data_IF_334892865561
#
_entry.id   IF_334892865561
#
_cell.length_a   1.000
_cell.length_b   1.000
_cell.length_c   1.000
_cell.angle_alpha   90.00
_cell.angle_beta   90.00
_cell.angle_gamma   90.00
#
_symmetry.space_group_name_H-M   'P 1'
#
loop_
_entity.id
_entity.type
_entity.pdbx_description
1 polymer ?
#
# COMPACT_ATOMS: atom_id res chain seq x y z
N UNK A 1 -9.74 -18.93 -13.86
CA UNK A 1 -9.17 -18.96 -12.66
C UNK A 1 -8.08 -19.87 -12.45
N UNK A 2 -6.58 -19.79 -12.31
CA UNK A 2 -5.55 -20.40 -12.64
C UNK A 2 -5.09 -20.38 -11.75
N UNK A 3 -3.67 -21.09 -10.76
CA UNK A 3 -2.67 -20.56 -10.26
C UNK A 3 -1.40 -21.23 -11.49
N UNK A 4 -0.31 -20.42 -11.92
CA UNK A 4 0.79 -20.48 -12.77
C UNK A 4 1.59 -20.20 -11.96
N UNK A 5 2.94 -21.43 -12.24
CA UNK A 5 4.06 -21.13 -12.00
C UNK A 5 5.13 -21.48 -12.48
N UNK A 6 5.86 -21.00 -13.10
CA UNK A 6 7.45 -21.00 -14.15
C UNK A 6 8.44 -22.30 -12.96
N UNK A 7 8.84 -23.01 -13.77
CA UNK A 7 10.33 -23.56 -13.55
C UNK A 7 11.00 -22.83 -12.92
N UNK A 8 11.84 -23.45 -12.10
CA UNK A 8 12.87 -22.76 -10.99
C UNK A 8 13.89 -22.14 -11.75
N UNK A 9 14.22 -21.15 -11.84
CA UNK A 9 15.15 -20.53 -13.29
C UNK A 9 15.89 -19.48 -13.10
N UNK A 10 15.16 -18.59 -11.76
CA UNK A 10 15.46 -17.46 -11.02
C UNK A 10 17.24 -17.16 -10.44
N UNK A 11 18.18 -17.63 -10.49
CA UNK A 11 19.09 -17.60 -8.97
C UNK A 11 18.90 -16.39 -8.25
N UNK A 12 18.57 -16.48 -7.01
CA UNK A 12 18.59 -15.46 -5.64
C UNK A 12 19.57 -16.31 -4.47
N UNK A 13 20.33 -15.59 -3.40
CA UNK A 13 20.54 -16.23 -2.47
C UNK A 13 20.83 -17.84 -2.13
N UNK A 14 21.41 -17.92 -3.40
CA UNK A 14 22.17 -19.50 -3.51
C UNK A 14 21.38 -20.36 -4.11
N UNK A 15 20.07 -20.20 -4.17
CA UNK A 15 18.86 -21.15 -4.83
C UNK A 15 18.23 -20.48 -6.10
N UNK A 16 17.63 -21.61 -6.82
CA UNK A 16 16.39 -21.24 -7.88
C UNK A 16 15.33 -20.81 -7.16
N UNK A 17 14.68 -19.98 -8.07
CA UNK A 17 13.11 -19.25 -7.48
C UNK A 17 12.48 -19.80 -8.64
N UNK A 18 10.97 -19.75 -8.63
CA UNK A 18 9.76 -19.90 -9.31
C UNK A 18 9.08 -18.62 -8.60
N UNK A 19 8.04 -18.22 -9.66
CA UNK A 19 7.11 -17.04 -9.44
C UNK A 19 5.81 -17.57 -9.76
N UNK A 20 4.76 -17.78 -9.12
CA UNK A 20 3.70 -17.95 -8.10
C UNK A 20 2.62 -16.72 -8.75
N UNK A 21 1.95 -16.96 -9.26
CA UNK A 21 0.46 -15.90 -9.62
C UNK A 21 -0.44 -16.41 -9.98
N UNK A 22 -1.41 -15.51 -9.83
CA UNK A 22 -3.30 -16.10 -9.87
C UNK A 22 -3.55 -15.09 -11.64
N UNK A 23 -4.13 -15.38 -12.61
CA UNK A 23 -4.66 -14.90 -14.06
C UNK A 23 -5.95 -14.12 -13.52
N UNK A 24 -6.09 -14.49 -12.04
CA UNK A 24 -7.91 -13.42 -11.91
C UNK A 24 -8.20 -13.34 -10.38
N UNK A 25 -7.59 -13.43 -9.37
CA UNK A 25 -7.66 -12.71 -8.09
C UNK A 25 -6.52 -12.83 -7.30
N UNK A 26 -5.90 -12.06 -6.62
CA UNK A 26 -4.54 -11.91 -5.68
C UNK A 26 -5.27 -12.12 -4.01
N UNK A 27 -6.54 -12.38 -3.78
CA UNK A 27 -6.99 -13.18 -2.82
C UNK A 27 -6.99 -14.72 -2.55
N UNK A 28 -6.79 -15.58 -3.94
CA UNK A 28 -7.13 -16.87 -3.95
C UNK A 28 -5.45 -17.41 -3.79
N UNK A 29 -4.55 -16.10 -4.59
CA UNK A 29 -3.30 -16.60 -4.83
C UNK A 29 -2.52 -16.60 -2.86
N UNK A 30 -3.34 -15.28 -2.12
CA UNK A 30 -2.86 -15.77 -0.84
C UNK A 30 -3.19 -16.55 -0.16
N UNK A 31 -4.27 -17.43 -0.33
CA UNK A 31 -5.11 -17.88 0.18
C UNK A 31 -4.60 -19.49 -0.29
N UNK A 32 -3.93 -19.80 -0.87
CA UNK A 32 -3.12 -20.92 -1.96
C UNK A 32 -1.77 -20.77 -1.25
N UNK A 33 -1.26 -19.64 -1.52
CA UNK A 33 0.07 -19.58 -0.57
C UNK A 33 0.01 -19.64 0.18
N UNK A 34 -0.95 -19.52 1.28
CA UNK A 34 -0.74 -19.29 3.23
C UNK A 34 -1.69 -20.81 3.30
N UNK A 35 -2.21 -21.86 2.31
CA UNK A 35 -2.69 -23.20 2.84
C UNK A 35 -1.05 -24.16 2.25
N UNK A 36 -0.28 -24.00 1.61
CA UNK A 36 1.24 -24.11 1.04
C UNK A 36 1.90 -23.89 2.15
N UNK A 37 1.68 -22.98 2.95
CA UNK A 37 2.75 -22.86 3.87
C UNK A 37 3.92 -21.43 3.35
N UNK A 38 3.62 -21.14 2.11
CA UNK A 38 4.22 -19.98 1.38
C UNK A 38 4.42 -18.44 2.88
N UNK A 39 5.36 -18.05 3.28
CA UNK A 39 5.17 -16.99 4.03
C UNK A 39 4.75 -15.59 3.14
N UNK A 40 3.84 -14.49 3.98
CA UNK A 40 3.43 -13.27 3.39
C UNK A 40 4.40 -12.84 2.55
N UNK A 41 5.55 -12.97 3.36
CA UNK A 41 6.77 -11.73 2.90
C UNK A 41 7.69 -12.25 1.69
N UNK A 42 7.05 -13.64 1.45
CA UNK A 42 7.59 -13.83 -0.30
C UNK A 42 6.69 -12.93 -1.27
N UNK A 43 5.44 -12.25 -1.25
CA UNK A 43 4.65 -11.88 -2.06
C UNK A 43 5.39 -10.55 -2.32
N UNK A 44 5.44 -10.43 -3.56
CA UNK A 44 6.16 -9.08 -4.52
C UNK A 44 4.68 -8.01 -5.26
N UNK A 45 3.83 -8.11 -4.62
CA UNK A 45 2.64 -7.29 -5.22
C UNK A 45 1.85 -8.26 -6.04
N UNK A 46 1.70 -8.89 -7.08
CA UNK A 46 1.56 -9.61 -8.27
C UNK A 46 1.67 -11.08 -8.40
N UNK A 47 2.82 -11.55 -7.19
CA UNK A 47 3.18 -12.96 -7.20
C UNK A 47 3.82 -13.21 -6.33
N UNK A 48 3.95 -14.51 -5.99
CA UNK A 48 4.98 -15.02 -4.90
C UNK A 48 6.45 -15.52 -5.32
N UNK A 49 7.32 -15.14 -5.33
CA UNK A 49 8.84 -16.02 -4.93
C UNK A 49 8.56 -17.39 -4.30
N UNK A 50 8.54 -18.81 -5.21
CA UNK A 50 8.95 -19.71 -4.42
C UNK A 50 10.04 -20.36 -4.65
N UNK A 51 10.86 -21.04 -3.61
CA UNK A 51 11.94 -21.72 -3.55
C UNK A 51 12.18 -22.70 -4.39
N UNK A 52 13.28 -23.16 -4.94
CA UNK A 52 12.86 -24.39 -5.86
C UNK A 52 12.50 -25.71 -4.97
N UNK A 53 13.10 -25.86 -4.15
CA UNK A 53 12.36 -27.16 -2.85
C UNK A 53 10.86 -27.07 -3.01
N UNK A 54 10.42 -26.02 -2.79
CA UNK A 54 8.66 -26.01 -2.88
C UNK A 54 8.01 -26.01 -4.28
N UNK A 55 8.77 -26.06 -5.24
CA UNK A 55 8.13 -26.20 -6.85
C UNK A 55 7.69 -27.60 -6.74
N UNK A 56 7.86 -28.58 -6.82
CA UNK A 56 6.98 -30.23 -6.85
C UNK A 56 5.30 -29.93 -5.96
N UNK A 57 5.70 -29.75 -4.49
CA UNK A 57 4.73 -29.29 -4.15
C UNK A 57 3.58 -28.45 -4.36
N UNK A 58 3.95 -27.04 -5.14
CA UNK A 58 3.11 -26.24 -5.66
C UNK A 58 2.31 -26.73 -6.81
N UNK A 59 2.97 -27.47 -7.89
CA UNK A 59 2.50 -28.36 -8.54
C UNK A 59 2.12 -29.71 -8.29
N UNK A 60 2.02 -29.60 -7.35
CA UNK A 60 0.77 -30.94 -7.09
C UNK A 60 -0.02 -30.31 -6.42
N UNK A 61 -0.21 -29.29 -5.63
CA UNK A 61 -1.43 -28.29 -4.92
C UNK A 61 -2.18 -28.18 -6.31
N UNK A 62 -2.29 -28.07 -7.13
CA UNK A 62 -2.73 -27.72 -8.53
C UNK A 62 -2.42 -26.25 -9.29
N UNK A 63 -1.06 -26.09 -8.67
CA UNK A 63 -0.69 -24.84 -9.72
C UNK A 63 -0.43 -25.31 -11.34
N UNK A 64 -0.90 -24.84 -12.36
CA UNK A 64 -0.12 -25.17 -13.63
C UNK A 64 1.09 -24.70 -13.86
N UNK A 65 1.40 -25.23 -14.86
CA UNK A 65 3.21 -25.63 -14.99
C UNK A 65 3.18 -24.11 -16.64
N UNK A 66 3.64 -23.00 -16.31
CA UNK A 66 3.35 -22.34 -17.36
C UNK A 66 5.08 -21.49 -17.42
N UNK A 67 5.39 -20.86 -18.88
CA UNK A 67 6.89 -20.33 -19.28
C UNK A 67 7.03 -19.11 -18.15
N UNK A 68 7.91 -18.62 -18.34
CA UNK A 68 8.12 -16.79 -17.52
C UNK A 68 7.10 -16.22 -18.78
N UNK A 69 7.29 -16.32 -19.91
CA UNK A 69 6.60 -15.25 -20.99
C UNK A 69 5.04 -15.57 -21.26
N UNK A 70 4.66 -16.94 -20.55
CA UNK A 70 3.50 -17.00 -20.24
C UNK A 70 2.46 -16.66 -18.93
N UNK A 71 3.26 -16.76 -18.17
CA UNK A 71 2.92 -15.67 -17.00
C UNK A 71 2.84 -14.67 -17.16
N UNK A 72 3.57 -13.92 -17.74
CA UNK A 72 3.81 -12.56 -18.06
C UNK A 72 2.56 -11.72 -18.62
N UNK A 73 2.08 -12.97 -19.71
CA UNK A 73 1.00 -12.63 -20.75
C UNK A 73 -0.48 -12.63 -19.81
N UNK A 74 -0.41 -14.10 -18.89
CA UNK A 74 -1.78 -14.43 -18.17
C UNK A 74 -1.57 -12.66 -16.91
N UNK A 75 -0.42 -13.03 -16.39
CA UNK A 75 -0.63 -11.51 -15.30
C UNK A 75 -1.02 -9.76 -15.53
N UNK A 76 -0.57 -9.99 -17.43
CA UNK A 76 -1.25 -8.72 -18.03
C UNK A 76 -2.70 -8.75 -18.22
N UNK A 77 -3.01 -9.93 -18.96
CA UNK A 77 -4.69 -10.31 -19.13
C UNK A 77 -5.49 -9.89 -18.02
N UNK A 78 -4.66 -10.76 -16.82
CA UNK A 78 -5.62 -10.90 -15.78
C UNK A 78 -5.49 -9.08 -15.31
N UNK A 79 -5.25 -8.15 -15.20
CA UNK A 79 -5.03 -6.62 -15.12
C UNK A 79 -4.34 -6.79 -13.37
N UNK A 80 -4.15 -7.71 -12.99
CA UNK A 80 -3.09 -7.68 -11.88
C UNK A 80 -1.63 -7.01 -11.60
N UNK A 81 -1.29 -7.02 -12.96
CA UNK A 81 -0.03 -6.62 -12.99
C UNK A 81 0.75 -5.38 -12.18
N UNK A 82 1.27 -5.56 -11.06
CA UNK A 82 2.00 -4.64 -10.00
C UNK A 82 3.26 -3.77 -10.67
N UNK A 83 3.31 -2.74 -11.07
CA UNK A 83 4.59 -2.48 -12.25
C UNK A 83 5.49 -1.56 -11.04
N UNK A 84 7.40 -2.48 -10.40
CA UNK A 84 7.72 -1.49 -9.34
C UNK A 84 8.86 -1.38 -9.52
N UNK A 85 9.77 -0.61 -9.61
CA UNK A 85 11.49 -0.11 -9.24
C UNK A 85 12.05 -1.25 -8.35
N UNK A 86 13.82 -1.13 -8.78
CA UNK A 86 13.99 -2.16 -8.17
C UNK A 86 14.47 -1.26 -6.86
N UNK A 87 14.27 -2.37 -5.38
CA UNK A 87 14.14 -2.62 -4.39
C UNK A 87 13.36 -2.12 -3.52
N UNK A 88 12.04 -1.84 -4.48
CA UNK A 88 10.71 -1.93 -4.10
C UNK A 88 9.70 -2.61 -3.85
N UNK A 89 9.01 -3.11 -2.95
CA UNK A 89 7.81 -3.94 -2.66
C UNK A 89 6.53 -3.85 -2.69
N UNK A 90 5.92 -4.62 -3.95
CA UNK A 90 4.76 -4.21 -4.27
C UNK A 90 3.72 -4.61 -2.92
N UNK A 91 2.63 -4.17 -2.17
CA UNK A 91 2.11 -4.33 -1.35
C UNK A 91 0.68 -5.05 -1.47
N UNK A 92 -0.30 -4.10 -2.90
CA UNK A 92 -1.29 -4.55 -3.75
C UNK A 92 -1.80 -4.19 -4.68
N UNK A 93 -2.31 -4.51 -5.58
CA UNK A 93 -3.12 -3.48 -6.38
C UNK A 93 -4.25 -3.30 -6.41
N UNK A 94 -5.20 -2.34 -6.26
CA UNK A 94 -6.55 -2.09 -5.80
C UNK A 94 -7.10 -1.72 -7.51
N UNK A 95 -8.01 -2.26 -7.85
CA UNK A 95 -8.98 -1.85 -9.46
C UNK A 95 -10.13 -1.20 -8.97
N UNK A 96 -10.35 0.01 -9.90
CA UNK A 96 -11.51 0.81 -10.10
C UNK A 96 -11.91 1.20 -8.48
N UNK A 97 -11.05 1.65 -8.00
CA UNK A 97 -11.31 2.83 -6.61
C UNK A 97 -12.25 4.04 -7.40
N UNK A 98 -12.84 4.02 -6.35
CA UNK A 98 -14.10 5.37 -6.46
C UNK A 98 -13.78 6.50 -5.06
N UNK A 99 -13.85 7.51 -5.57
CA UNK A 99 -13.32 8.83 -4.93
C UNK A 99 -14.33 9.45 -4.51
N UNK A 100 -14.26 10.47 -3.66
CA UNK A 100 -16.26 11.39 -3.10
C UNK A 100 -16.18 12.03 -4.32
N UNK A 101 -15.41 12.54 -5.14
CA UNK A 101 -15.32 13.15 -5.94
C UNK A 101 -16.05 12.74 -7.42
N UNK A 102 -16.36 11.48 -7.51
CA UNK A 102 -16.74 10.50 -8.74
C UNK A 102 -15.13 10.14 -9.34
N UNK A 103 -14.14 10.81 -9.02
CA UNK A 103 -13.09 10.21 -9.99
C UNK A 103 -12.86 8.74 -9.67
N UNK A 104 -11.78 7.96 -10.54
CA UNK A 104 -11.69 6.59 -10.66
C UNK A 104 -10.43 6.00 -11.44
N UNK A 105 -9.47 5.27 -10.45
CA UNK A 105 -8.48 4.72 -10.73
C UNK A 105 -8.49 3.59 -10.30
N UNK A 106 -7.37 3.01 -10.89
CA UNK A 106 -6.51 1.76 -10.77
C UNK A 106 -5.54 2.40 -9.58
N UNK A 107 -5.20 1.94 -8.34
CA UNK A 107 -3.96 2.35 -7.39
C UNK A 107 -3.19 1.02 -7.15
N UNK A 108 -1.61 1.01 -7.41
CA UNK A 108 -0.78 0.33 -7.00
C UNK A 108 -0.24 1.13 -5.64
N UNK A 109 0.04 0.22 -4.80
CA UNK A 109 0.46 0.35 -3.14
C UNK A 109 1.56 -0.26 -3.24
N UNK A 110 3.13 0.49 -2.95
CA UNK A 110 4.03 0.29 -3.22
C UNK A 110 5.26 0.74 -1.85
N UNK A 111 5.55 -0.20 -1.20
CA UNK A 111 6.31 0.26 0.27
C UNK A 111 8.09 0.70 -0.90
N UNK A 112 8.13 1.52 -0.32
CA UNK A 112 9.62 2.17 -1.16
C UNK A 112 10.01 3.75 -0.59
N UNK A 113 11.25 3.81 -0.17
CA UNK A 113 11.96 4.77 0.19
C UNK A 113 12.65 5.75 -0.86
N UNK A 114 11.82 5.51 -2.02
CA UNK A 114 12.54 6.22 -3.42
C UNK A 114 11.20 7.25 -3.35
N UNK A 115 11.66 8.50 -3.06
CA UNK A 115 10.69 9.77 -3.89
C UNK A 115 10.17 9.40 -5.23
N UNK A 116 8.81 9.59 -5.47
CA UNK A 116 8.05 9.62 -6.71
C UNK A 116 8.72 10.76 -7.12
N UNK A 117 7.91 11.19 -8.54
CA UNK A 117 8.70 12.61 -9.10
C UNK A 117 7.90 13.52 -8.98
N UNK A 118 8.86 14.62 -8.02
CA UNK A 118 7.46 15.38 -7.14
C UNK A 118 6.83 16.31 -7.90
N UNK A 119 6.62 16.48 -9.20
CA UNK A 119 5.84 17.41 -10.05
C UNK A 119 4.39 16.84 -10.10
N UNK A 120 4.52 15.16 -9.93
CA UNK A 120 3.08 14.51 -9.55
C UNK A 120 3.19 13.92 -8.31
N UNK A 121 3.57 14.41 -7.56
CA UNK A 121 2.57 14.34 -6.22
C UNK A 121 1.50 15.36 -5.92
N UNK A 122 0.62 14.79 -5.89
CA UNK A 122 -0.37 15.87 -5.44
C UNK A 122 -1.32 15.51 -4.09
N UNK A 123 -0.46 14.81 -3.03
CA UNK A 123 -1.16 14.60 -1.94
C UNK A 123 0.33 13.80 -1.05
N UNK A 124 -0.01 14.02 -0.05
CA UNK A 124 0.75 13.63 1.07
C UNK A 124 0.15 12.85 2.31
N UNK A 125 0.49 11.69 3.19
CA UNK A 125 -0.02 11.42 4.90
C UNK A 125 0.91 10.92 5.48
N UNK A 126 0.72 10.71 6.87
CA UNK A 126 1.98 10.51 7.49
C UNK A 126 0.98 9.52 8.59
N UNK A 127 1.34 8.19 9.32
CA UNK A 127 1.57 7.27 9.94
C UNK A 127 1.79 7.89 11.59
N UNK A 128 1.30 8.11 12.20
CA UNK A 128 2.07 8.70 13.65
C UNK A 128 1.64 7.79 14.69
N UNK A 129 2.91 7.60 15.10
CA UNK A 129 2.73 6.28 16.33
C UNK A 129 3.49 6.92 17.79
N UNK A 130 2.63 6.74 18.48
CA UNK A 130 3.13 7.43 19.65
C UNK A 130 4.23 6.28 20.47
N UNK A 131 4.84 6.83 21.35
CA UNK A 131 5.61 5.69 22.39
C UNK A 131 5.23 4.30 23.15
N UNK A 132 4.03 4.09 22.86
CA UNK A 132 3.14 2.64 23.11
C UNK A 132 2.83 2.13 22.17
N UNK A 133 2.64 2.53 21.27
CA UNK A 133 2.40 1.75 19.78
C UNK A 133 1.24 2.18 19.35
N UNK A 134 0.28 3.36 20.05
CA UNK A 134 -0.91 3.61 19.74
C UNK A 134 -0.95 4.49 18.40
N UNK A 135 -1.76 4.65 17.56
CA UNK A 135 -1.78 5.08 16.26
C UNK A 135 -3.00 6.47 15.83
N UNK A 136 -2.47 7.92 15.95
CA UNK A 136 -2.99 8.47 15.66
C UNK A 136 -4.23 8.47 14.37
N UNK A 137 -5.34 8.51 14.40
CA UNK A 137 -6.57 8.62 13.50
C UNK A 137 -7.20 9.93 13.07
N UNK A 138 -7.68 10.42 11.93
CA UNK A 138 -8.66 11.47 11.87
C UNK A 138 -9.56 11.29 11.14
N UNK A 139 -10.68 12.07 11.31
CA UNK A 139 -12.06 11.58 10.27
C UNK A 139 -12.35 12.86 9.73
N UNK A 140 -12.36 12.05 8.27
CA UNK A 140 -12.73 12.97 6.99
C UNK A 140 -14.07 12.88 6.26
N UNK A 141 -15.05 13.91 6.76
CA UNK A 141 -16.47 14.18 6.61
C UNK A 141 -16.64 13.76 4.94
N UNK A 142 -15.75 13.91 4.19
CA UNK A 142 -15.55 14.06 2.39
C UNK A 142 -15.41 12.22 2.15
N UNK A 143 -14.88 11.68 2.94
CA UNK A 143 -14.19 10.14 2.82
C UNK A 143 -15.47 9.75 3.54
N UNK A 144 -15.98 10.00 4.70
CA UNK A 144 -16.83 8.98 5.32
C UNK A 144 -15.94 7.97 6.46
N UNK A 145 -14.55 8.41 6.61
CA UNK A 145 -13.56 7.21 7.28
C UNK A 145 -12.48 7.75 7.83
N UNK A 146 -11.97 7.17 8.60
CA UNK A 146 -11.32 6.99 9.43
C UNK A 146 -9.72 6.98 8.54
N UNK A 147 -8.79 8.05 8.75
CA UNK A 147 -7.28 7.50 8.20
C UNK A 147 -6.43 8.17 8.76
N UNK A 148 -4.93 8.01 8.87
CA UNK A 148 -3.89 8.20 9.27
C UNK A 148 -4.61 10.39 8.95
N UNK A 149 -3.95 11.05 9.30
CA UNK A 149 -3.66 12.58 8.84
C UNK A 149 -2.94 12.73 7.51
N UNK A 150 -3.53 13.67 6.55
CA UNK A 150 -3.15 14.26 5.55
C UNK A 150 -4.20 14.66 4.41
N UNK A 151 -3.58 15.21 3.48
CA UNK A 151 -4.23 15.85 2.48
C UNK A 151 -3.46 16.00 1.38
N UNK A 152 -3.99 17.39 0.20
CA UNK A 152 -3.60 17.92 -0.75
C UNK A 152 -2.95 18.75 -0.69
N UNK A 153 -1.64 18.76 -1.67
CA UNK A 153 -0.63 19.24 -1.32
C UNK A 153 -1.22 21.10 -2.23
N UNK A 154 -0.30 21.91 -1.44
CA UNK A 154 -0.80 23.01 -1.69
C UNK A 154 0.74 23.78 -2.55
N UNK A 155 0.33 24.46 -2.97
CA UNK A 155 1.19 25.36 -3.95
C UNK A 155 2.02 26.04 -3.93
N UNK A 156 3.57 25.19 -3.80
CA UNK A 156 5.20 26.03 -3.51
C UNK A 156 5.19 24.81 -2.26
N UNK A 157 4.58 24.00 -2.01
CA UNK A 157 4.77 23.15 -0.77
C UNK A 157 5.65 21.73 -1.14
N UNK A 158 6.23 21.15 -0.71
CA UNK A 158 6.95 19.84 -0.45
C UNK A 158 5.90 18.94 -0.23
N UNK A 159 6.68 17.52 -0.70
CA UNK A 159 5.47 16.87 -0.30
C UNK A 159 5.46 16.38 1.59
N UNK A 160 6.80 16.47 2.20
CA UNK A 160 7.03 16.26 3.12
C UNK A 160 5.87 17.51 4.15
N UNK A 161 6.39 18.95 3.77
CA UNK A 161 5.70 19.81 4.44
C UNK A 161 4.23 19.69 4.47
N UNK A 162 3.49 19.04 3.19
CA UNK A 162 2.11 19.22 3.11
C UNK A 162 1.61 17.77 4.45
N UNK A 163 2.82 17.13 4.45
CA UNK A 163 2.00 15.90 5.87
C UNK A 163 2.11 16.18 7.10
N UNK A 164 3.23 17.27 7.32
CA UNK A 164 3.46 18.19 8.47
C UNK A 164 2.39 19.30 8.89
N UNK A 165 1.84 19.75 7.80
CA UNK A 165 0.37 20.97 7.74
C UNK A 165 -0.71 20.57 8.28
N UNK A 166 -0.84 19.19 7.37
CA UNK A 166 -2.26 18.33 7.52
C UNK A 166 -2.28 18.03 8.94
N UNK A 167 -1.31 17.27 9.15
CA UNK A 167 -1.05 16.71 10.77
C UNK A 167 -1.86 17.80 11.98
N UNK A 168 -0.84 19.21 11.17
CA UNK A 168 -0.67 20.33 12.44
C UNK A 168 -2.11 20.65 12.12
N UNK A 169 -2.73 20.96 11.13
CA UNK A 169 -4.48 21.81 11.06
C UNK A 169 -5.46 20.52 11.29
N UNK A 170 -5.52 19.44 11.59
CA UNK A 170 -5.92 18.27 11.52
C UNK A 170 -6.23 18.13 13.12
N UNK A 171 -5.07 18.51 14.12
CA UNK A 171 -4.54 17.66 15.55
C UNK A 171 -3.88 18.76 16.50
N UNK A 172 -3.50 19.70 15.75
CA UNK A 172 -2.68 20.51 16.77
C UNK A 172 -1.34 20.03 16.79
N UNK A 173 -0.64 18.88 16.42
CA UNK A 173 0.06 17.79 16.81
C UNK A 173 1.68 18.40 16.02
N UNK A 174 2.52 19.01 16.40
CA UNK A 174 3.75 19.66 15.52
C UNK A 174 4.64 18.22 15.23
N UNK A 175 4.62 18.67 13.79
CA UNK A 175 5.53 17.18 13.92
C UNK A 175 6.96 18.09 13.09
N UNK A 176 8.36 17.45 12.79
CA UNK A 176 9.65 17.74 12.39
C UNK A 176 9.47 16.90 10.82
N UNK A 177 9.99 17.67 9.89
CA UNK A 177 10.31 16.84 8.86
C UNK A 177 10.89 16.14 8.67
N UNK A 178 12.26 16.77 9.39
CA UNK A 178 13.22 15.37 9.73
C UNK A 178 13.35 14.58 10.70
N UNK A 179 12.02 14.15 11.27
CA UNK A 179 11.46 13.12 12.05
C UNK A 179 10.78 11.97 11.28
N UNK A 180 10.01 12.41 9.90
CA UNK A 180 9.18 11.75 8.98
C UNK A 180 10.22 10.72 7.94
N UNK A 181 9.78 9.73 8.04
CA UNK A 181 10.65 8.81 7.06
C UNK A 181 9.05 8.67 5.82
N UNK A 182 9.74 8.18 4.42
CA UNK A 182 8.93 8.16 3.71
C UNK A 182 9.15 6.56 3.53
N UNK A 183 8.29 6.13 3.80
CA UNK A 183 7.85 4.27 3.81
C UNK A 183 7.14 3.80 2.77
N UNK A 184 6.07 4.40 1.99
CA UNK A 184 5.59 4.37 0.77
C UNK A 184 5.20 5.44 0.36
N UNK A 185 4.45 4.61 -1.00
CA UNK A 185 3.68 5.68 -2.14
C UNK A 185 2.56 5.13 -2.29
N UNK A 186 1.40 5.66 -2.81
CA UNK A 186 0.43 5.48 -3.49
C UNK A 186 0.28 5.64 -5.22
N UNK A 187 -0.11 5.09 -6.04
CA UNK A 187 0.20 5.37 -7.60
C UNK A 187 -0.88 5.15 -8.13
N UNK A 188 -1.33 5.97 -8.27
CA UNK A 188 -2.80 5.94 -9.02
C UNK A 188 -2.85 5.63 -11.12
N UNK A 189 -3.43 4.94 -11.52
CA UNK A 189 -3.74 4.70 -12.87
C UNK A 189 -5.32 5.67 -12.82
N UNK A 190 -5.62 6.91 -13.64
CA UNK A 190 -6.96 7.03 -13.60
C UNK A 190 -7.53 6.85 -14.78
N UNK A 191 -8.86 6.25 -14.59
CA UNK A 191 -9.76 5.59 -15.82
C UNK A 191 -10.52 6.85 -16.63
N UNK A 192 -10.34 6.24 -17.85
CA UNK A 192 -11.14 7.21 -18.96
C UNK A 192 -12.34 7.22 -18.94
N UNK A 193 -13.13 7.04 -17.83
CA UNK A 193 -14.45 6.99 -17.71
C UNK A 193 -14.69 7.41 -16.54
N UNK A 194 -14.32 8.24 -16.15
CA UNK A 194 -14.49 9.11 -15.09
C UNK A 194 -13.33 10.21 -14.84
N UNK A 195 -13.78 11.40 -14.15
CA UNK A 195 -13.13 12.29 -14.36
C UNK A 195 -11.53 12.86 -13.44
N UNK A 196 -10.85 13.18 -13.75
CA UNK A 196 -9.50 13.53 -12.81
C UNK A 196 -9.24 14.77 -12.72
N UNK A 197 -9.19 15.03 -11.23
CA UNK A 197 -9.00 16.28 -10.70
C UNK A 197 -7.66 16.98 -10.50
N UNK A 198 -6.79 16.18 -10.66
CA UNK A 198 -5.21 16.57 -10.35
C UNK A 198 -4.50 16.03 -11.79
N UNK A 199 -4.71 16.93 -12.94
CA UNK A 199 -4.54 16.19 -13.97
C UNK A 199 -3.45 15.72 -14.25
N UNK A 200 -1.88 15.82 -13.41
CA UNK A 200 -0.67 15.90 -13.52
C UNK A 200 -0.09 14.81 -12.36
N UNK A 201 -1.27 14.87 -11.32
CA UNK A 201 -1.09 13.63 -10.17
C UNK A 201 -1.31 12.49 -10.29
N UNK A 202 -0.49 11.67 -10.00
CA UNK A 202 -0.56 10.47 -10.07
C UNK A 202 -0.08 9.51 -8.68
N UNK A 203 0.51 10.58 -7.66
CA UNK A 203 1.26 9.50 -6.09
C UNK A 203 0.63 10.51 -5.15
N UNK A 204 0.36 9.94 -4.33
CA UNK A 204 0.25 10.53 -2.89
C UNK A 204 1.55 9.49 -2.03
N UNK A 205 2.37 10.79 -1.33
CA UNK A 205 3.22 9.87 -0.97
C UNK A 205 3.05 9.76 0.73
N UNK A 206 3.61 8.46 1.39
CA UNK A 206 3.42 7.77 2.69
C UNK A 206 4.34 8.14 3.38
N UNK A 207 4.11 8.91 4.69
CA UNK A 207 5.61 8.86 6.05
C UNK A 207 4.69 8.10 7.18
N UNK A 208 6.18 7.89 7.93
CA UNK A 208 6.08 7.21 8.93
C UNK A 208 6.77 7.93 9.86
N UNK A 209 6.58 8.32 11.34
CA UNK A 209 7.15 8.62 12.31
C UNK A 209 6.36 8.02 13.61
N UNK A 210 7.49 8.06 14.87
CA UNK A 210 7.36 7.43 16.20
C UNK A 210 7.70 8.65 17.29
N UNK A 211 6.76 9.77 17.93
CA UNK A 211 6.38 10.07 19.14
C UNK A 211 7.47 9.08 20.28
N UNK A 212 7.76 10.08 20.89
CA UNK A 212 8.61 10.00 22.21
C UNK A 212 7.70 10.05 23.45
N UNK A 213 6.62 10.83 23.05
CA UNK A 213 5.56 10.90 24.00
C UNK A 213 4.57 9.91 24.10
N UNK A 214 3.51 9.69 24.94
CA UNK A 214 2.28 8.91 25.17
C UNK A 214 0.99 9.59 24.69
N UNK A 215 0.36 9.29 24.02
CA UNK A 215 -0.71 9.96 23.48
C UNK A 215 -0.97 11.69 23.54
N UNK A 216 0.28 12.34 23.11
CA UNK A 216 -0.38 13.73 23.40
C UNK A 216 -1.68 13.99 22.98
N UNK A 217 -2.21 15.19 23.67
CA UNK A 217 -3.64 16.27 23.73
C UNK A 217 -3.40 16.56 22.23
N UNK A 218 -4.60 16.16 21.75
CA UNK A 218 -4.99 16.48 20.34
C UNK A 218 -6.15 17.48 19.96
N UNK A 219 -6.14 18.67 19.33
CA UNK A 219 -7.22 19.45 19.41
C UNK A 219 -7.53 19.37 17.94
N UNK A 220 -8.86 18.99 17.78
CA UNK A 220 -9.35 18.99 16.53
C UNK A 220 -10.78 19.58 16.56
N UNK A 221 -11.55 19.72 15.13
CA UNK A 221 -12.31 20.00 14.82
C UNK A 221 -13.86 19.15 15.34
N UNK A 222 -15.21 19.72 15.91
CA UNK A 222 -16.27 18.36 16.28
C UNK A 222 -16.53 17.64 15.26
N UNK A 223 -16.72 18.36 14.24
CA UNK A 223 -16.92 17.82 12.91
C UNK A 223 -15.71 16.52 12.12
N UNK A 224 -14.53 17.14 12.27
CA UNK A 224 -13.61 16.34 12.39
C UNK A 224 -12.86 15.69 13.09
N UNK A 225 -13.43 14.78 14.03
CA UNK A 225 -12.61 14.23 15.00
C UNK A 225 -11.51 13.68 15.03
N UNK A 226 -10.18 13.87 15.83
CA UNK A 226 -9.24 13.43 16.03
C UNK A 226 -8.77 12.39 17.21
N UNK A 227 -8.10 11.41 17.02
CA UNK A 227 -7.59 10.27 18.54
C UNK A 227 -6.86 9.21 18.20
N UNK A 228 -6.40 8.60 19.32
CA UNK A 228 -5.12 7.67 19.56
C UNK A 228 -6.38 6.45 19.49
N UNK A 229 -5.66 5.44 18.67
CA UNK A 229 -6.48 4.72 19.16
C UNK A 229 -5.13 3.42 18.70
N UNK A 230 -5.39 1.88 19.03
CA UNK A 230 -4.87 0.42 19.20
C UNK A 230 -4.59 0.33 17.79
N UNK A 231 -3.45 -0.66 17.25
CA UNK A 231 -3.35 -1.23 16.12
C UNK A 231 -4.67 -2.10 15.82
N UNK A 232 -5.73 -2.93 17.04
CA UNK A 232 -6.75 -3.40 16.32
C UNK A 232 -7.39 -2.58 16.04
N UNK A 233 -7.62 -1.94 17.01
CA UNK A 233 -8.77 -0.46 16.69
C UNK A 233 -8.92 0.28 15.23
N UNK A 234 -7.41 0.14 14.86
CA UNK A 234 -7.23 0.83 13.57
C UNK A 234 -7.48 -0.03 12.40
N UNK A 235 -6.87 -1.45 12.74
CA UNK A 235 -7.84 -2.27 11.45
C UNK A 235 -9.15 -2.21 11.15
N UNK A 236 -9.94 -2.26 12.66
CA UNK A 236 -11.09 -2.14 12.23
C UNK A 236 -11.52 -1.35 11.95
N UNK A 237 -11.17 0.15 12.04
CA UNK A 237 -11.81 1.59 11.49
C UNK A 237 -11.09 1.19 10.03
N UNK A 238 -10.20 1.14 9.68
CA UNK A 238 -9.83 1.29 8.01
C UNK A 238 -10.58 -0.13 7.22
N UNK A 239 -11.32 -1.30 8.31
CA UNK A 239 -11.62 -2.85 7.63
C UNK A 239 -12.04 -2.41 6.36
N UNK A 240 -12.75 -2.03 5.99
CA UNK A 240 -13.23 -1.70 3.98
C UNK A 240 -12.62 -0.49 3.40
N UNK A 241 -11.46 -0.06 4.02
CA UNK A 241 -10.99 0.90 3.17
C UNK A 241 -10.05 0.22 2.27
N UNK A 242 -10.04 0.81 0.54
CA UNK A 242 -9.30 0.27 0.06
C UNK A 242 -7.92 0.19 0.47
N UNK A 243 -7.33 1.19 1.17
CA UNK A 243 -5.80 1.51 1.76
C UNK A 243 -5.34 0.66 3.01
N UNK A 244 -6.13 -0.07 3.50
CA UNK A 244 -5.89 -1.22 4.76
C UNK A 244 -4.67 -1.90 4.48
N UNK A 245 -4.35 -1.97 2.81
CA UNK A 245 -3.26 -2.70 2.74
C UNK A 245 -1.69 -2.39 3.12
N UNK A 246 -2.04 -0.42 3.27
CA UNK A 246 -0.90 0.06 3.79
C UNK A 246 -0.81 0.43 5.10
N UNK A 247 -1.54 0.51 5.44
CA UNK A 247 -2.23 0.49 7.04
C UNK A 247 -1.40 -0.51 7.79
N UNK A 248 -1.79 -2.14 6.59
CA UNK A 248 -1.32 -3.33 7.65
C UNK A 248 0.46 -3.34 7.13
N UNK A 249 0.65 -3.20 5.97
CA UNK A 249 2.31 -3.06 6.03
C UNK A 249 2.64 -1.96 6.90
N UNK A 250 2.40 -0.45 7.09
CA UNK A 250 2.97 0.19 7.92
C UNK A 250 3.03 -0.51 9.60
N UNK A 251 1.93 -0.64 9.93
CA UNK A 251 1.41 -1.40 11.38
C UNK A 251 2.26 -2.35 11.86
N UNK A 252 2.83 -3.45 10.74
CA UNK A 252 3.19 -4.69 11.08
C UNK A 252 4.72 -4.34 10.86
N UNK A 253 5.53 -4.73 12.14
CA UNK A 253 6.80 -4.36 12.22
C UNK A 253 7.27 -5.96 11.11
N UNK A 254 7.86 -6.05 10.00
CA UNK A 254 8.19 -7.08 9.55
C UNK A 254 9.51 -7.70 10.10
#
# INVERSE_FOLDING_TARGET
MTLWIDPPRWPAHGRLWSHLISDASLEELHEFAAAQGIPRRGFEGDHYDVPQERYAAIVAAGAREASGPDLLRHLQASGLRLRKRKGEKGIARIHGVVFPDGSRADVDLVRSSHEPPDHSVFAATVYVCDAEGSWLVVWSPRRQEWSAPGGWREQGESPIETAVRETLEETEIRLRPDDLSMVAYERFYPLDDAPWAVPAGRFLTVYRTQLTVIRPEILAAQDEPARWVTTKEFMELARTAWWLPIAQAIANRE
#
